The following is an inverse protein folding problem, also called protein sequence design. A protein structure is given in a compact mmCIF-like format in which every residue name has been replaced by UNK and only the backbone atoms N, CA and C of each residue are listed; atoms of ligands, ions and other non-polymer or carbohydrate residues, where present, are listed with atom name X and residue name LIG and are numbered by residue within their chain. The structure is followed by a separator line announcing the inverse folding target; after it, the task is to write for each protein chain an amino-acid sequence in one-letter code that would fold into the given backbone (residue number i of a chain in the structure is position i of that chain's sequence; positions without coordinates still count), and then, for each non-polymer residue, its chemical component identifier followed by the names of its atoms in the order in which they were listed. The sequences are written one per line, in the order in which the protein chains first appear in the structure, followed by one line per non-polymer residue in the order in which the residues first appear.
data_IF_273212197877
#
_entry.id   IF_273212197877
#
_cell.length_a   1.000
_cell.length_b   1.000
_cell.length_c   1.000
_cell.angle_alpha   90.00
_cell.angle_beta   90.00
_cell.angle_gamma   90.00
#
_symmetry.space_group_name_H-M   'P 1'
#
loop_
_entity.id
_entity.type
_entity.pdbx_description
1 polymer ?
#
# COMPACT_ATOMS: atom_id res chain seq x y z
N UNK A 1 -16.93 10.31 29.59
CA UNK A 1 -15.80 9.10 29.30
C UNK A 1 -14.92 9.39 30.18
N UNK A 2 -14.53 8.13 30.53
CA UNK A 2 -13.17 7.29 31.35
C UNK A 2 -12.40 8.10 31.05
N UNK A 3 -11.75 8.44 29.97
CA UNK A 3 -10.83 8.59 28.97
C UNK A 3 -10.54 10.03 29.37
N UNK A 4 -11.64 10.81 29.40
CA UNK A 4 -11.85 12.52 29.87
C UNK A 4 -10.89 12.78 31.05
N UNK A 5 -11.68 12.03 32.28
CA UNK A 5 -11.42 11.95 33.57
C UNK A 5 -9.84 11.28 33.61
N UNK A 6 -9.23 10.78 32.67
CA UNK A 6 -7.83 10.37 33.08
C UNK A 6 -6.75 11.31 32.28
N UNK A 7 -7.07 11.33 31.09
CA UNK A 7 -6.29 12.55 30.12
C UNK A 7 -7.17 12.97 28.71
N UNK A 8 -7.38 14.17 28.89
CA UNK A 8 -8.38 14.95 27.71
C UNK A 8 -7.08 14.74 26.22
N UNK A 9 -5.86 14.17 26.26
CA UNK A 9 -5.61 14.16 24.87
C UNK A 9 -5.86 12.93 24.57
N UNK A 10 -6.37 11.94 25.01
CA UNK A 10 -7.17 10.52 24.57
C UNK A 10 -7.92 10.67 23.99
N UNK A 11 -8.80 12.16 23.89
CA UNK A 11 -9.59 12.67 23.11
C UNK A 11 -9.48 12.97 21.86
N UNK A 12 -8.39 13.11 21.67
CA UNK A 12 -7.84 13.58 20.21
C UNK A 12 -7.13 12.20 19.67
N UNK A 13 -6.87 10.74 20.23
CA UNK A 13 -6.40 9.96 19.84
C UNK A 13 -6.78 9.68 18.28
N UNK A 14 -8.52 9.97 17.30
CA UNK A 14 -8.84 9.93 16.14
C UNK A 14 -7.99 10.69 14.60
N UNK A 15 -7.51 11.77 15.61
CA UNK A 15 -6.75 13.03 14.95
C UNK A 15 -5.72 12.25 14.59
N UNK A 16 -4.95 11.38 15.31
CA UNK A 16 -3.77 10.95 14.81
C UNK A 16 -4.03 9.88 13.76
N UNK A 17 -4.79 9.68 13.36
CA UNK A 17 -4.69 8.58 12.34
C UNK A 17 -5.95 9.29 10.95
N UNK A 18 -5.44 10.48 10.84
CA UNK A 18 -5.91 10.92 9.75
C UNK A 18 -6.18 10.32 8.25
N UNK A 19 -4.93 9.07 8.08
CA UNK A 19 -5.33 8.39 6.93
C UNK A 19 -5.30 7.21 6.83
N UNK A 20 -6.38 6.80 8.07
CA UNK A 20 -6.89 5.44 8.23
C UNK A 20 -8.39 5.27 7.28
N UNK A 21 -8.84 6.29 7.32
CA UNK A 21 -10.25 5.80 6.87
C UNK A 21 -9.60 5.74 4.66
N UNK A 22 -9.28 6.11 4.74
CA UNK A 22 -8.68 6.29 2.97
C UNK A 22 -8.14 4.99 2.83
N UNK A 23 -6.95 4.66 3.48
CA UNK A 23 -6.07 3.44 4.11
C UNK A 23 -7.05 2.09 3.76
N UNK A 24 -8.00 2.30 4.88
CA UNK A 24 -8.82 0.93 4.90
C UNK A 24 -10.00 0.82 4.01
N UNK A 25 -9.69 1.63 2.66
CA UNK A 25 -10.29 1.86 1.30
C UNK A 25 -9.52 0.61 0.94
N UNK A 26 -8.35 0.79 0.23
CA UNK A 26 -7.26 0.33 -0.48
C UNK A 26 -6.86 -1.52 0.12
N UNK A 27 -6.84 -2.15 -1.01
CA UNK A 27 -6.96 -3.66 -0.99
C UNK A 27 -5.49 -3.53 -1.27
N UNK A 28 -4.31 -3.68 0.06
CA UNK A 28 -3.19 -4.73 -0.01
C UNK A 28 -2.41 -5.72 -1.12
N UNK A 29 -3.24 -6.94 -1.07
CA UNK A 29 -3.71 -7.57 -2.40
C UNK A 29 -3.36 -7.27 -3.78
N UNK A 30 -4.58 -6.03 -4.07
CA UNK A 30 -4.44 -5.93 -5.37
C UNK A 30 -3.56 -5.10 -5.68
N UNK A 31 -2.76 -3.77 -4.64
CA UNK A 31 -1.85 -3.36 -5.05
C UNK A 31 -0.73 -4.62 -5.69
N UNK A 32 -0.79 -5.95 -5.28
CA UNK A 32 0.38 -6.93 -5.24
C UNK A 32 -0.37 -7.67 -6.56
N UNK A 33 -1.00 -7.64 -7.17
CA UNK A 33 -1.66 -7.95 -8.05
C UNK A 33 -1.82 -7.30 -9.43
N UNK A 34 -1.43 -5.66 -9.42
CA UNK A 34 -1.63 -4.95 -10.33
C UNK A 34 -0.36 -4.41 -11.04
N UNK A 35 0.66 -4.35 -9.48
CA UNK A 35 2.14 -4.07 -9.65
C UNK A 35 2.40 -5.89 -11.02
N UNK A 36 2.48 -6.26 -10.38
CA UNK A 36 2.76 -8.04 -11.09
C UNK A 36 2.13 -8.02 -12.47
N UNK A 37 1.23 -7.39 -12.80
CA UNK A 37 0.24 -7.37 -14.05
C UNK A 37 0.81 -6.41 -15.16
N UNK A 38 1.70 -5.48 -14.37
CA UNK A 38 2.44 -3.72 -14.93
C UNK A 38 3.61 -4.45 -15.34
N UNK A 39 4.06 -4.81 -14.18
CA UNK A 39 5.54 -5.69 -14.65
C UNK A 39 5.69 -6.63 -16.00
N UNK A 40 4.84 -7.69 -15.87
CA UNK A 40 4.97 -8.91 -16.64
C UNK A 40 4.60 -8.14 -18.28
N UNK A 41 3.50 -7.15 -18.18
CA UNK A 41 3.10 -6.35 -19.45
C UNK A 41 4.79 -5.32 -20.21
N UNK A 42 5.30 -4.70 -19.09
CA UNK A 42 6.23 -4.29 -19.48
C UNK A 42 7.10 -5.27 -20.44
N UNK A 43 8.01 -6.30 -19.44
CA UNK A 43 8.51 -7.15 -19.66
C UNK A 43 8.18 -7.75 -21.33
N UNK A 44 6.78 -8.21 -21.48
CA UNK A 44 6.38 -8.67 -22.92
C UNK A 44 6.51 -7.79 -24.00
N UNK A 45 6.13 -6.39 -23.77
CA UNK A 45 6.59 -5.20 -24.52
C UNK A 45 7.76 -5.24 -25.35
N UNK A 46 8.67 -5.10 -23.87
CA UNK A 46 10.55 -5.46 -24.24
C UNK A 46 11.11 -6.17 -25.57
N UNK A 47 10.46 -8.14 -24.38
CA UNK A 47 10.54 -9.13 -25.60
C UNK A 47 10.00 -9.08 -26.94
N UNK A 48 8.58 -8.27 -27.21
CA UNK A 48 8.04 -8.52 -28.55
C UNK A 48 8.66 -7.31 -29.34
N UNK A 49 9.02 -6.48 -29.02
CA UNK A 49 9.85 -5.62 -30.03
C UNK A 49 10.75 -5.62 -30.49
N UNK A 50 11.82 -6.73 -29.38
CA UNK A 50 13.06 -7.47 -29.79
C UNK A 50 13.47 -7.64 -31.37
N UNK A 51 14.25 -7.45 -32.27
CA UNK A 51 14.30 -7.00 -33.25
C UNK A 51 14.32 -5.96 -34.46
N UNK A 52 12.71 -5.25 -33.96
CA UNK A 52 12.43 -4.24 -34.29
C UNK A 52 12.66 -2.84 -34.42
N UNK A 53 13.95 -2.31 -34.67
CA UNK A 53 14.95 -1.54 -34.46
C UNK A 53 14.31 -0.63 -34.20
N UNK A 54 13.39 0.39 -35.51
CA UNK A 54 12.66 1.39 -35.99
C UNK A 54 11.40 1.71 -34.38
N UNK A 55 11.16 0.58 -33.91
CA UNK A 55 9.86 0.43 -32.93
C UNK A 55 10.69 0.29 -31.76
N UNK A 56 11.70 -0.15 -31.83
CA UNK A 56 12.81 -0.08 -30.44
C UNK A 56 12.62 1.46 -29.90
N UNK A 57 13.17 2.40 -31.15
CA UNK A 57 13.69 3.68 -30.95
C UNK A 57 12.70 4.91 -30.62
N UNK A 58 11.28 4.26 -31.12
CA UNK A 58 9.98 5.31 -30.71
C UNK A 58 9.64 5.14 -29.69
N UNK A 59 9.94 3.51 -28.42
CA UNK A 59 9.24 2.96 -27.48
C UNK A 59 10.47 3.81 -26.24
N UNK A 60 11.44 3.41 -26.69
CA UNK A 60 12.78 3.57 -25.47
C UNK A 60 12.40 4.46 -24.33
N UNK A 61 11.87 5.89 -24.75
CA UNK A 61 11.35 6.57 -23.50
C UNK A 61 10.39 6.52 -22.49
N UNK A 62 9.37 5.25 -23.49
CA UNK A 62 8.01 5.28 -22.84
C UNK A 62 8.87 4.00 -21.68
N UNK A 63 9.44 3.19 -22.51
CA UNK A 63 10.23 2.02 -21.81
C UNK A 63 11.48 2.06 -20.37
N UNK A 64 12.01 2.67 -20.60
CA UNK A 64 12.71 3.61 -19.29
C UNK A 64 11.59 4.21 -18.30
N UNK A 65 10.79 4.98 -18.89
CA UNK A 65 9.89 5.62 -17.63
C UNK A 65 8.85 5.14 -17.05
N UNK A 66 8.79 4.17 -17.85
CA UNK A 66 7.97 2.68 -17.26
C UNK A 66 9.03 1.58 -16.37
N UNK A 67 10.03 1.50 -16.73
CA UNK A 67 11.14 0.93 -15.89
C UNK A 67 11.37 1.76 -14.23
N UNK A 68 12.02 2.60 -14.46
CA UNK A 68 11.66 3.72 -13.58
C UNK A 68 10.79 3.67 -13.03
N UNK A 69 9.25 4.28 -13.15
CA UNK A 69 8.26 3.85 -12.54
C UNK A 69 7.99 2.86 -11.23
N UNK A 70 8.22 1.20 -12.29
CA UNK A 70 8.03 -0.08 -11.45
C UNK A 70 8.81 -0.44 -10.69
N UNK A 71 10.37 0.29 -10.59
CA UNK A 71 11.41 0.74 -9.62
C UNK A 71 10.92 1.09 -8.10
N UNK A 72 10.18 1.74 -8.63
CA UNK A 72 9.69 2.91 -7.92
C UNK A 72 8.74 2.65 -6.65
N UNK A 73 7.63 2.13 -7.67
CA UNK A 73 6.55 1.11 -7.06
C UNK A 73 6.73 -0.04 -6.24
N UNK A 74 7.92 -1.00 -6.97
CA UNK A 74 8.44 -1.92 -6.29
C UNK A 74 9.10 -1.31 -4.71
N UNK A 75 9.93 -0.16 -4.73
CA UNK A 75 10.37 -0.21 -3.13
C UNK A 75 9.32 0.52 -2.52
N UNK A 76 8.32 1.36 -2.65
CA UNK A 76 7.32 1.51 -1.59
C UNK A 76 6.36 0.43 -1.35
N UNK A 77 6.16 -0.65 -2.34
CA UNK A 77 5.55 -1.82 -2.08
C UNK A 77 6.52 -2.51 -0.84
N UNK A 78 7.89 -3.01 -0.87
CA UNK A 78 8.27 -3.25 0.45
C UNK A 78 8.54 -2.71 1.52
N UNK A 79 8.48 -1.52 1.32
CA UNK A 79 8.47 -0.69 2.70
C UNK A 79 7.26 -0.84 3.34
N UNK A 80 5.94 -0.71 2.27
CA UNK A 80 4.65 -1.18 3.35
C UNK A 80 4.62 -2.08 3.44
N UNK A 81 5.22 -3.44 2.91
CA UNK A 81 5.19 -4.99 3.78
C UNK A 81 6.02 -4.62 4.91
N UNK A 82 6.99 -4.17 4.84
CA UNK A 82 8.13 -3.47 6.06
C UNK A 82 7.18 -3.29 7.41
N UNK A 83 6.92 -2.06 7.19
CA UNK A 83 5.94 -1.48 8.01
C UNK A 83 4.49 -2.49 8.35
N UNK A 84 3.69 -3.10 7.79
CA UNK A 84 3.11 -3.63 8.03
C UNK A 84 3.31 -4.99 8.96
N UNK A 85 4.60 -5.62 8.63
CA UNK A 85 4.95 -6.33 9.48
C UNK A 85 5.39 -6.08 10.80
N UNK A 86 5.78 -4.75 10.78
CA UNK A 86 6.34 -3.82 12.16
C UNK A 86 4.67 -4.13 12.93
N UNK A 87 3.77 -3.60 12.27
CA UNK A 87 2.17 -3.75 12.89
C UNK A 87 1.99 -5.32 13.59
N UNK A 88 2.29 -6.27 12.62
CA UNK A 88 1.63 -7.55 13.16
C UNK A 88 2.98 -8.16 14.18
N UNK A 89 4.06 -7.46 14.58
CA UNK A 89 4.60 -7.98 15.50
C UNK A 89 4.02 -6.72 16.81
N UNK A 90 4.09 -5.30 16.64
CA UNK A 90 3.28 -4.48 17.66
C UNK A 90 2.13 -4.98 18.35
N UNK A 91 1.11 -5.55 17.27
CA UNK A 91 -0.20 -5.90 17.92
C UNK A 91 -0.10 -7.59 18.26
N UNK A 92 0.94 -8.19 18.47
CA UNK A 92 1.00 -9.52 18.33
C UNK A 92 -0.26 -10.20 17.47
N UNK A 93 -0.37 -9.85 16.74
CA UNK A 93 -1.28 -10.97 15.53
C UNK A 93 -0.65 -12.20 14.31
N UNK A 94 -1.39 -13.00 14.21
CA UNK A 94 -0.80 -14.05 13.48
C UNK A 94 -0.78 -13.46 12.24
N UNK A 95 0.80 -13.53 11.93
CA UNK A 95 1.53 -13.61 10.50
C UNK A 95 0.87 -14.34 9.32
N UNK A 96 0.20 -15.34 9.31
CA UNK A 96 -0.60 -16.20 8.36
C UNK A 96 -1.86 -15.32 8.23
N UNK A 97 -2.62 -14.84 8.91
CA UNK A 97 -3.86 -14.09 8.74
C UNK A 97 -3.92 -12.94 8.99
N UNK A 98 -2.91 -12.42 9.20
CA UNK A 98 -3.10 -10.95 9.55
C UNK A 98 -3.49 -9.96 7.72
N UNK A 99 -4.30 -9.19 7.83
CA UNK A 99 -4.26 -8.49 6.60
C UNK A 99 -4.16 -7.01 6.81
N UNK A 100 -3.26 -5.85 6.43
CA UNK A 100 -3.37 -4.86 6.45
C UNK A 100 -4.41 -3.82 6.59
N UNK A 101 -5.28 -4.51 5.43
CA UNK A 101 -6.67 -3.41 5.11
C UNK A 101 -7.09 -3.44 6.04
N UNK A 102 -7.45 -4.56 6.91
CA UNK A 102 -8.53 -5.34 7.26
C UNK A 102 -8.07 -4.89 8.79
N UNK A 103 -7.27 -4.52 9.39
CA UNK A 103 -6.16 -3.85 10.21
C UNK A 103 -6.61 -2.38 10.75
N UNK A 104 -6.36 -1.91 9.15
CA UNK A 104 -6.90 -0.15 8.75
C UNK A 104 -8.20 0.07 8.73
N UNK A 105 -9.50 -0.85 8.76
CA UNK A 105 -10.84 -1.19 9.01
C UNK A 105 -11.19 -0.96 10.70
N UNK A 106 -10.26 -1.89 10.99
CA UNK A 106 -10.93 -1.96 12.97
C UNK A 106 -10.69 -0.23 13.11
N UNK A 107 -9.34 -0.08 13.17
CA UNK A 107 -9.32 1.42 13.57
C UNK A 107 -10.25 2.46 12.74
N UNK A 108 -10.16 2.78 11.56
CA UNK A 108 -11.27 3.09 11.08
C UNK A 108 -12.67 3.01 12.00
N UNK A 109 -13.17 1.83 12.09
CA UNK A 109 -14.82 1.48 12.82
C UNK A 109 -14.42 2.24 14.29
N UNK A 110 -13.06 2.45 15.01
CA UNK A 110 -12.97 2.68 16.26
C UNK A 110 -12.88 4.29 16.02
N UNK A 111 -12.35 4.70 14.90
CA UNK A 111 -12.59 6.56 15.14
C UNK A 111 -14.03 6.93 14.86
N UNK A 112 -14.80 6.01 14.00
CA UNK A 112 -16.29 6.32 13.65
C UNK A 112 -17.21 6.38 14.85
N UNK A 113 -16.88 4.87 15.44
CA UNK A 113 -17.40 4.57 16.89
C UNK A 113 -17.30 6.00 17.78
N UNK A 114 -15.86 6.16 18.35
CA UNK A 114 -15.07 7.12 19.36
C UNK A 114 -15.84 8.02 18.85
N UNK A 115 -15.89 9.15 17.63
CA UNK A 115 -16.49 10.34 17.50
C UNK A 115 -18.10 10.66 17.71
N UNK A 116 -18.74 8.94 17.95
CA UNK A 116 -20.22 9.30 18.18
C UNK A 116 -20.61 9.48 19.35
#
# INVERSE_FOLDING_TARGET
MEAKKKDEKLLKFPENLQHVQSAARISVENIELEFSSLYVRIKSLEEKIQGEEQLQLQLEPFLQSSAQTLQDLKRRRLELRKEGNTLIDFFCEDKDTFKLDECFRIFQDFCIKFNK
#
